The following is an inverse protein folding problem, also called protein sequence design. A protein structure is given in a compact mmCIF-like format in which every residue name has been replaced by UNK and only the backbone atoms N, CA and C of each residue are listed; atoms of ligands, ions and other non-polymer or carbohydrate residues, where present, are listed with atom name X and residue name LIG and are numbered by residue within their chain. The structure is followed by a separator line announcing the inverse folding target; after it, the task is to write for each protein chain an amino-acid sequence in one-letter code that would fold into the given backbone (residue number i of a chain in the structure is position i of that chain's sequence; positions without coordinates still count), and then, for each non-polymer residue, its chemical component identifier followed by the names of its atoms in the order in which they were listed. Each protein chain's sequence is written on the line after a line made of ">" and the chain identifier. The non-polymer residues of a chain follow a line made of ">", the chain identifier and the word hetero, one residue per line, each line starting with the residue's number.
data_IF_610064023069
#
_entry.id   IF_610064023069
#
_cell.length_a   1.000
_cell.length_b   1.000
_cell.length_c   1.000
_cell.angle_alpha   90.00
_cell.angle_beta   90.00
_cell.angle_gamma   90.00
#
_symmetry.space_group_name_H-M   'P 1'
#
loop_
_entity.id
_entity.type
_entity.pdbx_description
1 polymer ?
#
# COMPACT_ATOMS: atom_id res chain seq x y z
N UNK A 1 4.30 -16.23 26.52
CA UNK A 1 5.76 -15.57 25.41
C UNK A 1 6.40 -16.50 25.05
N UNK A 2 6.86 -17.37 26.20
CA UNK A 2 7.60 -18.31 25.15
C UNK A 2 7.15 -19.25 23.82
N UNK A 3 5.62 -19.67 24.01
CA UNK A 3 5.26 -20.24 23.13
C UNK A 3 5.17 -19.15 21.57
N UNK A 4 4.71 -18.36 22.04
CA UNK A 4 4.70 -17.00 20.82
C UNK A 4 6.34 -16.98 20.09
N UNK A 5 7.06 -17.05 20.57
CA UNK A 5 8.39 -16.73 20.42
C UNK A 5 9.06 -17.64 19.49
N UNK A 6 8.58 -19.46 20.08
CA UNK A 6 8.51 -20.55 19.42
C UNK A 6 7.97 -20.54 18.04
N UNK A 7 7.10 -20.49 17.68
CA UNK A 7 5.96 -20.06 16.37
C UNK A 7 6.46 -19.07 15.71
N UNK A 8 6.94 -18.13 16.25
CA UNK A 8 7.65 -16.89 15.54
C UNK A 8 9.07 -17.32 14.63
N UNK A 9 9.44 -18.63 15.26
CA UNK A 9 10.71 -19.02 14.97
C UNK A 9 10.58 -20.54 13.68
N UNK A 10 9.28 -21.06 13.89
CA UNK A 10 9.06 -22.19 12.73
C UNK A 10 8.87 -21.03 11.51
N UNK A 11 9.43 -22.24 10.18
CA UNK A 11 9.42 -21.46 8.88
C UNK A 11 8.04 -21.14 8.43
N UNK A 12 6.60 -21.74 9.00
CA UNK A 12 5.61 -21.53 8.78
C UNK A 12 4.86 -20.10 9.79
N UNK A 13 5.50 -19.32 10.74
CA UNK A 13 5.68 -18.76 11.82
C UNK A 13 6.37 -17.27 11.09
N UNK A 14 7.47 -17.96 10.26
CA UNK A 14 8.27 -16.71 9.13
C UNK A 14 7.36 -15.96 8.23
N UNK A 15 6.90 -17.23 7.71
CA UNK A 15 5.90 -16.33 6.09
C UNK A 15 4.33 -16.13 6.85
N UNK A 16 3.52 -16.59 7.83
CA UNK A 16 2.79 -15.88 8.33
C UNK A 16 2.68 -14.84 8.59
N UNK A 17 3.79 -14.14 8.88
CA UNK A 17 4.07 -12.81 10.03
C UNK A 17 5.08 -12.35 8.76
N UNK A 18 5.33 -12.70 7.99
CA UNK A 18 5.92 -11.28 6.96
C UNK A 18 5.58 -10.43 6.56
N UNK A 19 5.67 -9.25 6.33
CA UNK A 19 4.93 -7.83 6.07
C UNK A 19 4.11 -8.10 4.81
N UNK A 20 4.43 -8.96 3.79
CA UNK A 20 3.36 -8.84 3.06
C UNK A 20 1.65 -9.40 3.58
N UNK A 21 1.81 -10.73 4.22
CA UNK A 21 0.99 -11.41 4.82
C UNK A 21 0.58 -10.27 5.69
N UNK A 22 0.83 -9.73 6.48
CA UNK A 22 0.25 -9.19 7.77
C UNK A 22 -0.18 -7.94 6.88
N UNK A 23 -0.01 -7.45 5.49
CA UNK A 23 -0.55 -6.31 5.04
C UNK A 23 -2.02 -6.75 4.16
N UNK A 24 -1.91 -7.76 3.66
CA UNK A 24 -3.02 -9.00 3.34
C UNK A 24 -4.08 -8.56 4.06
N UNK A 25 -3.97 -9.03 5.42
CA UNK A 25 -5.16 -8.80 6.32
C UNK A 25 -5.49 -7.72 6.69
N UNK A 26 -4.96 -6.85 6.97
CA UNK A 26 -4.63 -5.83 7.41
C UNK A 26 -5.41 -4.63 6.35
N UNK A 27 -5.50 -4.99 4.92
CA UNK A 27 -6.21 -3.92 3.96
C UNK A 27 -7.66 -4.86 3.64
N UNK A 28 -7.86 -6.58 4.07
CA UNK A 28 -9.08 -6.46 4.23
C UNK A 28 -9.79 -6.49 5.78
N UNK A 29 -9.68 -6.37 6.57
CA UNK A 29 -10.02 -5.53 7.40
C UNK A 29 -10.06 -3.75 7.69
N UNK A 30 -9.36 -3.18 7.10
CA UNK A 30 -9.59 -1.77 6.94
C UNK A 30 -10.92 -2.01 5.61
N UNK A 31 -10.81 -2.59 4.16
CA UNK A 31 -12.00 -2.78 3.58
C UNK A 31 -13.31 -3.41 4.46
N UNK A 32 -13.49 -4.11 5.49
CA UNK A 32 -14.57 -4.41 6.01
C UNK A 32 -15.14 -3.52 6.93
N UNK A 33 -14.03 -3.12 7.72
CA UNK A 33 -14.48 -1.57 8.44
C UNK A 33 -15.23 -0.41 7.57
N UNK A 34 -14.31 -0.21 6.60
CA UNK A 34 -15.40 1.03 5.88
C UNK A 34 -16.32 0.69 5.13
N UNK A 35 -16.74 -0.54 4.54
CA UNK A 35 -17.72 -1.71 4.24
C UNK A 35 -19.09 -1.12 5.38
N UNK A 36 -18.53 -1.54 6.83
CA UNK A 36 -19.28 -1.25 8.05
C UNK A 36 -20.03 -0.17 7.79
N UNK A 37 -19.58 1.16 7.56
CA UNK A 37 -19.98 2.55 7.38
C UNK A 37 -20.89 2.56 5.92
N UNK A 38 -21.86 1.63 6.04
CA UNK A 38 -23.11 1.65 5.15
C UNK A 38 -23.80 3.17 4.28
N UNK A 39 -23.26 4.06 4.95
CA UNK A 39 -23.69 5.63 4.46
C UNK A 39 -22.37 5.83 3.42
N UNK A 40 -20.89 5.73 3.68
CA UNK A 40 -19.68 6.10 3.34
C UNK A 40 -19.06 6.83 4.72
N UNK A 41 -17.79 7.17 4.79
CA UNK A 41 -17.12 7.73 6.00
C UNK A 41 -17.54 9.29 5.47
N UNK A 42 -18.04 10.20 6.57
CA UNK A 42 -18.08 11.71 5.65
C UNK A 42 -17.09 12.08 5.21
N UNK A 43 -17.20 12.71 4.00
CA UNK A 43 -16.16 13.00 3.68
C UNK A 43 -15.04 14.32 4.07
N UNK A 44 -15.71 14.85 5.57
CA UNK A 44 -14.64 15.10 6.34
C UNK A 44 -13.68 14.17 7.56
N UNK A 45 -14.32 13.51 7.44
CA UNK A 45 -13.30 12.14 8.31
C UNK A 45 -12.39 11.15 7.31
N UNK A 46 -12.84 11.72 5.90
CA UNK A 46 -12.08 11.10 4.90
C UNK A 46 -10.93 11.58 4.73
N UNK A 47 -11.02 13.15 4.73
CA UNK A 47 -9.67 14.03 5.17
C UNK A 47 -9.12 14.50 5.63
N UNK A 48 -9.37 14.17 6.80
CA UNK A 48 -8.73 13.80 8.28
C UNK A 48 -7.72 13.25 8.30
N UNK A 49 -8.41 11.58 8.18
CA UNK A 49 -7.66 10.29 8.17
C UNK A 49 -6.67 10.34 6.91
N UNK A 50 -6.94 10.59 5.59
CA UNK A 50 -5.82 10.82 4.19
C UNK A 50 -4.94 11.84 4.94
N UNK A 51 -4.81 13.01 5.25
CA UNK A 51 -3.97 14.60 5.83
C UNK A 51 -3.01 13.59 6.93
N UNK A 52 -3.78 12.96 7.89
CA UNK A 52 -3.06 12.55 8.95
C UNK A 52 -1.85 11.01 9.04
N UNK A 53 -2.15 10.59 7.61
CA UNK A 53 -1.81 10.16 7.10
C UNK A 53 -0.48 10.25 6.22
N UNK A 54 -0.72 11.17 5.67
CA UNK A 54 0.05 12.08 4.85
C UNK A 54 1.21 12.62 5.63
N UNK A 55 1.07 13.13 6.97
CA UNK A 55 1.89 13.60 8.11
C UNK A 55 2.47 12.43 8.16
N UNK A 56 2.33 11.20 8.51
CA UNK A 56 2.96 10.24 9.24
C UNK A 56 3.73 9.31 7.79
N UNK A 57 3.60 9.59 6.72
CA UNK A 57 4.42 9.55 5.62
C UNK A 57 5.60 10.44 5.71
N UNK A 58 5.94 11.13 5.83
CA UNK A 58 6.04 12.73 5.56
C UNK A 58 6.94 12.22 6.81
N UNK A 59 6.21 11.79 7.79
CA UNK A 59 7.97 12.20 9.05
C UNK A 59 8.50 10.74 8.77
N UNK A 60 8.09 9.77 7.99
CA UNK A 60 8.81 8.77 8.23
C UNK A 60 10.16 8.72 7.14
N UNK A 61 9.65 9.92 5.96
CA UNK A 61 10.53 10.47 5.01
C UNK A 61 11.52 11.18 5.52
N UNK A 62 11.32 12.17 6.30
CA UNK A 62 11.96 12.75 7.11
C UNK A 62 12.64 11.85 8.37
N UNK A 63 12.47 10.79 8.83
CA UNK A 63 13.49 10.53 9.83
C UNK A 63 14.61 9.83 8.95
N UNK A 64 13.57 9.59 7.48
CA UNK A 64 15.11 8.52 6.83
C UNK A 64 16.14 8.92 6.35
N UNK A 65 16.44 10.74 5.91
CA UNK A 65 16.92 10.66 5.70
C UNK A 65 18.04 11.57 6.55
N UNK A 66 17.36 11.62 7.99
CA UNK A 66 18.44 11.86 9.33
C UNK A 66 19.23 10.59 9.74
N UNK A 67 18.88 9.11 8.92
CA UNK A 67 19.50 7.94 9.28
C UNK A 67 21.10 8.56 9.15
N UNK A 68 21.88 7.80 10.15
CA UNK A 68 23.16 7.90 10.48
C UNK A 68 24.45 7.01 9.26
N UNK A 69 23.56 6.44 8.76
CA UNK A 69 23.99 5.48 7.37
C UNK A 69 23.81 5.82 6.19
N UNK A 70 22.41 7.05 6.45
CA UNK A 70 22.13 7.85 4.87
C UNK A 70 23.46 8.22 4.33
N UNK A 71 23.59 7.98 3.05
CA UNK A 71 25.06 8.57 2.66
C UNK A 71 24.02 9.75 1.51
N UNK A 72 23.71 10.89 1.90
CA UNK A 72 23.06 12.26 1.42
C UNK A 72 23.48 12.44 -0.36
N UNK A 73 24.96 12.26 -0.86
CA UNK A 73 25.21 11.98 -2.28
C UNK A 73 24.74 10.40 -2.84
N UNK A 74 24.37 9.40 -2.36
CA UNK A 74 23.93 8.41 -3.01
C UNK A 74 22.18 9.30 -3.08
N UNK A 75 21.35 9.63 -1.97
CA UNK A 75 20.10 9.90 -2.49
C UNK A 75 19.77 11.08 -3.04
N UNK A 76 20.73 11.97 -3.11
CA UNK A 76 20.85 12.96 -4.55
C UNK A 76 21.14 12.37 -5.65
N UNK A 77 22.00 11.73 -5.80
CA UNK A 77 21.87 11.01 -7.49
C UNK A 77 20.94 10.27 -7.45
N UNK A 78 20.39 9.19 -6.84
CA UNK A 78 18.95 8.10 -7.35
C UNK A 78 18.20 9.02 -7.32
N UNK A 79 17.47 10.62 -6.99
CA UNK A 79 16.71 10.97 -7.10
C UNK A 79 16.80 12.06 -8.14
N UNK A 80 18.28 12.23 -8.54
CA UNK A 80 18.13 13.06 -9.85
C UNK A 80 17.89 11.86 -10.65
N UNK A 81 18.47 10.78 -10.64
CA UNK A 81 18.55 9.76 -11.59
C UNK A 81 17.10 9.14 -11.59
N UNK A 82 16.68 8.74 -10.96
CA UNK A 82 15.32 8.03 -10.68
C UNK A 82 14.35 9.11 -11.41
N UNK A 83 14.36 10.32 -10.94
CA UNK A 83 13.46 11.40 -11.33
C UNK A 83 13.10 11.59 -12.75
N UNK A 84 14.79 12.02 -13.29
CA UNK A 84 14.86 11.86 -14.98
C UNK A 84 14.22 10.22 -16.17
N UNK A 85 14.76 8.94 -15.43
CA UNK A 85 14.25 8.31 -15.60
C UNK A 85 12.43 8.05 -15.67
N UNK A 86 12.08 8.40 -14.05
CA UNK A 86 10.75 7.86 -14.14
C UNK A 86 9.71 9.36 -15.27
N UNK A 87 10.18 10.12 -15.69
CA UNK A 87 9.51 11.27 -16.58
C UNK A 87 9.96 10.74 -17.92
N UNK A 88 11.05 10.40 -18.46
CA UNK A 88 11.16 9.43 -19.70
C UNK A 88 10.80 8.32 -19.83
N UNK A 89 10.46 7.51 -19.14
CA UNK A 89 9.16 6.67 -18.82
C UNK A 89 8.12 6.63 -18.78
N UNK A 90 7.37 8.07 -18.78
CA UNK A 90 5.78 8.43 -18.36
C UNK A 90 5.40 7.87 -17.28
N UNK A 91 5.83 6.91 -16.45
CA UNK A 91 4.98 6.01 -15.26
C UNK A 91 3.39 6.15 -15.01
N UNK A 92 3.10 7.97 -14.85
CA UNK A 92 2.24 7.75 -14.91
C UNK A 92 1.37 7.66 -16.04
N UNK A 93 1.75 7.48 -17.14
CA UNK A 93 0.98 7.52 -18.39
C UNK A 93 0.89 5.37 -18.64
N UNK A 94 2.06 4.83 -17.78
CA UNK A 94 1.71 3.62 -17.77
C UNK A 94 0.65 2.77 -17.36
N UNK A 95 0.82 3.81 -15.65
CA UNK A 95 0.10 3.08 -14.76
C UNK A 95 -1.91 3.71 -14.90
N UNK A 96 -1.88 4.30 -15.86
CA UNK A 96 -3.24 5.14 -16.39
C UNK A 96 -3.69 4.43 -17.30
N UNK A 97 -2.98 3.75 -18.34
CA UNK A 97 -3.23 3.00 -19.26
C UNK A 97 -3.43 1.47 -18.84
N UNK A 98 -2.66 1.00 -17.77
CA UNK A 98 -2.79 -0.82 -17.11
C UNK A 98 -4.11 0.05 -16.82
N UNK A 99 -4.43 0.75 -15.72
CA UNK A 99 -5.96 1.23 -14.77
C UNK A 99 -6.97 1.11 -16.05
N UNK A 100 -7.25 2.19 -16.82
CA UNK A 100 -7.73 1.79 -18.34
C UNK A 100 -8.38 0.58 -18.77
N UNK A 101 -7.11 -0.33 -18.81
CA UNK A 101 -7.08 -1.69 -19.77
C UNK A 101 -7.72 -2.48 -18.56
N UNK A 102 -7.84 -2.59 -17.34
CA UNK A 102 -8.05 -3.36 -16.69
C UNK A 102 -9.66 -2.55 -16.45
N UNK A 103 -9.72 -1.59 -16.30
CA UNK A 103 -12.01 -1.01 -16.25
C UNK A 103 -12.40 -1.30 -17.61
N UNK A 104 -11.61 -1.36 -18.53
CA UNK A 104 -12.33 -1.51 -20.06
C UNK A 104 -12.76 -3.22 -20.27
N UNK A 105 -11.48 -4.27 -19.58
CA UNK A 105 -11.96 -5.36 -18.98
C UNK A 105 -12.58 -5.86 -18.81
N UNK A 106 -13.38 -5.10 -17.56
CA UNK A 106 -14.06 -5.39 -16.21
C UNK A 106 -15.44 -4.85 -16.79
N UNK A 107 -15.39 -4.06 -17.27
CA UNK A 107 -16.45 -2.99 -18.09
C UNK A 107 -17.24 -3.49 -19.34
N UNK A 108 -16.97 -4.93 -19.53
CA UNK A 108 -17.82 -5.11 -21.02
C UNK A 108 -18.84 -5.98 -20.40
N UNK A 109 -19.58 -6.07 -19.23
CA UNK A 109 -20.73 -6.40 -19.09
C UNK A 109 -21.77 -5.36 -18.44
N UNK A 110 -21.36 -4.18 -18.52
CA UNK A 110 -22.19 -2.92 -17.69
C UNK A 110 -22.42 -2.61 -16.53
N UNK A 111 -22.57 -3.43 -15.73
CA UNK A 111 -22.97 -3.75 -14.37
C UNK A 111 -22.19 -3.50 -13.41
N UNK A 112 -20.41 -3.69 -12.77
CA UNK A 112 -19.06 -3.38 -12.43
C UNK A 112 -18.27 -3.13 -12.55
N UNK A 113 -18.63 -1.25 -13.01
CA UNK A 113 -17.72 0.09 -13.17
C UNK A 113 -16.75 0.07 -11.81
N UNK A 114 -17.84 0.67 -10.68
CA UNK A 114 -17.32 0.52 -9.04
C UNK A 114 -16.59 -0.39 -9.41
N UNK A 115 -16.63 -1.83 -9.36
CA UNK A 115 -15.89 -2.83 -8.72
C UNK A 115 -14.28 -2.73 -9.21
N UNK A 116 -14.27 -2.48 -10.26
CA UNK A 116 -13.10 -2.48 -11.51
C UNK A 116 -12.13 -1.23 -10.85
N UNK A 117 -12.56 -0.01 -10.60
CA UNK A 117 -12.35 0.91 -10.59
C UNK A 117 -11.86 0.97 -8.78
N UNK A 118 -12.65 0.69 -7.82
CA UNK A 118 -11.88 0.82 -6.81
C UNK A 118 -10.47 -0.73 -6.59
N UNK A 119 -10.84 -1.43 -7.03
CA UNK A 119 -9.63 -2.42 -7.75
C UNK A 119 -8.94 -1.66 -8.33
N UNK A 120 -8.51 -1.16 -9.44
CA UNK A 120 -7.38 -0.83 -9.80
C UNK A 120 -6.90 0.44 -9.03
N UNK A 121 -7.58 0.97 -8.35
CA UNK A 121 -7.16 2.63 -7.61
C UNK A 121 -6.36 2.04 -6.42
N UNK A 122 -7.34 1.20 -5.59
CA UNK A 122 -7.02 0.30 -4.68
C UNK A 122 -5.06 -0.66 -4.43
N UNK A 123 -5.22 -1.20 -6.19
CA UNK A 123 -4.05 -1.57 -6.33
C UNK A 123 -2.81 -0.67 -6.67
N UNK A 124 -3.03 0.33 -7.17
CA UNK A 124 -2.04 0.91 -7.73
C UNK A 124 -1.54 1.88 -6.41
N UNK A 125 -2.11 2.33 -5.46
CA UNK A 125 -2.34 3.12 -4.51
C UNK A 125 -1.03 2.00 -3.57
N UNK A 126 -1.33 0.39 -3.34
CA UNK A 126 -1.05 -0.20 -2.35
C UNK A 126 0.16 -0.93 -3.25
N UNK A 127 0.11 -1.23 -3.80
CA UNK A 127 1.17 -1.99 -4.53
C UNK A 127 2.89 -0.91 -5.18
N UNK A 128 2.51 0.15 -6.00
CA UNK A 128 3.33 1.20 -6.90
C UNK A 128 4.26 1.66 -5.82
N UNK A 129 4.09 1.75 -4.18
CA UNK A 129 4.34 2.72 -3.36
C UNK A 129 6.36 2.50 -3.32
N UNK A 130 7.28 3.21 -2.92
CA UNK A 130 8.23 3.46 -2.43
C UNK A 130 8.88 2.66 -1.31
N UNK A 131 7.21 2.82 -0.35
CA UNK A 131 7.64 1.99 0.67
C UNK A 131 7.52 0.39 0.59
N UNK A 132 6.67 -0.25 -0.31
CA UNK A 132 6.36 -1.28 -0.76
C UNK A 132 7.75 -1.82 -1.57
N UNK A 133 7.94 -1.04 -2.27
CA UNK A 133 9.55 -2.00 -2.88
C UNK A 133 10.79 -1.83 -1.94
N UNK A 134 11.02 -0.75 -1.14
CA UNK A 134 12.36 -0.74 0.00
C UNK A 134 11.88 -1.90 1.05
N UNK A 135 10.38 -1.98 1.53
CA UNK A 135 9.82 -2.71 2.28
C UNK A 135 9.81 -4.28 1.79
N UNK A 136 9.81 -4.44 0.47
CA UNK A 136 10.12 -5.93 0.70
C UNK A 136 11.22 -6.28 -0.25
N UNK A 137 12.47 -5.28 -0.11
CA UNK A 137 13.69 -5.54 -0.22
C UNK A 137 14.47 -5.97 1.13
N UNK A 138 13.83 -4.75 1.97
CA UNK A 138 14.63 -5.45 3.06
C UNK A 138 13.91 -6.33 4.12
N UNK A 139 12.75 -6.62 3.67
CA UNK A 139 12.16 -8.11 4.51
C UNK A 139 13.27 -9.66 3.81
N UNK A 140 12.93 -9.18 2.26
CA UNK A 140 13.88 -10.55 1.75
C UNK A 140 15.40 -10.56 2.13
N UNK A 141 16.11 -9.83 1.96
CA UNK A 141 17.69 -9.58 2.49
C UNK A 141 17.46 -9.09 3.82
N UNK A 142 17.27 -8.52 4.74
CA UNK A 142 17.36 -7.97 6.10
C UNK A 142 16.67 -9.19 7.01
N UNK A 143 15.56 -9.99 6.31
CA UNK A 143 14.41 -10.20 7.59
C UNK A 143 13.73 -8.92 8.20
N UNK A 144 13.66 -7.71 7.58
CA UNK A 144 13.12 -7.00 8.32
C UNK A 144 11.99 -6.63 8.00
N UNK A 145 10.73 -6.46 8.97
CA UNK A 145 9.46 -6.31 8.07
C UNK A 145 8.94 -5.24 8.86
N UNK A 146 10.33 -4.08 9.23
CA UNK A 146 9.69 -3.11 10.24
C UNK A 146 8.78 -2.02 9.24
N UNK A 147 9.31 -2.00 8.25
CA UNK A 147 8.49 -0.91 6.89
C UNK A 147 7.41 -1.79 6.21
N UNK A 148 7.21 -2.65 5.94
CA UNK A 148 6.10 -3.26 5.60
C UNK A 148 4.98 -3.53 6.55
N UNK A 149 5.27 -3.39 8.34
CA UNK A 149 4.11 -3.58 9.40
C UNK A 149 3.80 -2.29 9.19
N UNK A 150 4.36 -0.81 9.33
CA UNK A 150 4.12 0.58 9.25
C UNK A 150 2.91 1.15 8.07
N UNK A 151 3.39 0.30 6.85
CA UNK A 151 2.44 0.44 5.78
C UNK A 151 1.57 -0.21 5.83
N UNK A 152 1.48 -1.81 6.21
CA UNK A 152 0.17 -2.08 6.28
C UNK A 152 -0.68 -1.02 7.36
N UNK A 153 -0.60 -0.83 8.10
CA UNK A 153 -1.43 0.18 8.87
C UNK A 153 -2.04 0.97 8.35
N UNK A 154 -0.96 2.05 7.25
CA UNK A 154 -1.56 3.07 6.28
C UNK A 154 -2.05 2.82 5.61
N UNK A 155 -1.70 1.25 4.67
CA UNK A 155 -2.93 0.52 4.04
C UNK A 155 -4.28 0.08 4.52
N UNK A 156 -4.28 -0.02 5.63
CA UNK A 156 -5.49 -0.58 6.19
C UNK A 156 -6.32 0.95 6.57
N UNK A 157 -5.65 2.13 6.94
CA UNK A 157 -6.69 3.33 6.89
C UNK A 157 -6.98 3.35 5.62
N UNK A 158 -6.09 3.60 4.70
CA UNK A 158 -6.29 4.03 3.38
C UNK A 158 -7.49 3.01 2.59
N UNK A 159 -7.50 1.93 2.88
CA UNK A 159 -8.30 1.02 2.45
C UNK A 159 -10.12 1.23 3.02
N UNK A 160 -10.12 1.50 4.36
CA UNK A 160 -10.93 2.02 4.75
C UNK A 160 -11.63 3.00 4.24
N UNK A 161 -11.07 4.05 4.20
CA UNK A 161 -11.04 5.55 2.99
C UNK A 161 -11.42 4.95 1.88
N UNK A 162 -10.62 4.48 1.16
CA UNK A 162 -11.02 4.09 -0.18
C UNK A 162 -12.27 3.33 -0.60
N UNK A 163 -12.59 2.23 0.36
CA UNK A 163 -13.94 1.22 0.45
C UNK A 163 -15.26 2.37 0.71
N UNK A 164 -15.16 3.41 1.54
CA UNK A 164 -16.24 4.34 1.50
C UNK A 164 -16.97 4.86 0.69
N UNK A 165 -15.74 4.85 -0.45
CA UNK A 165 -16.13 6.09 -1.63
C UNK A 165 -16.19 4.91 -2.90
N UNK A 166 -15.21 4.07 -3.02
CA UNK A 166 -15.41 3.04 -4.30
C UNK A 166 -15.96 1.88 -3.87
N UNK A 167 -15.93 1.56 -3.02
CA UNK A 167 -17.15 0.25 -2.75
C UNK A 167 -16.24 -0.85 -2.22
N UNK A 168 -16.88 -1.75 -2.87
CA UNK A 168 -16.71 -3.51 -2.27
C UNK A 168 -14.91 -3.75 -3.58
N UNK A 169 -14.77 -2.89 -4.10
CA UNK A 169 -14.07 -2.98 -5.40
C UNK A 169 -12.08 -3.52 -4.79
N UNK A 170 -11.85 -2.65 -3.58
CA UNK A 170 -10.78 -2.58 -2.69
C UNK A 170 -10.57 -3.77 -2.38
N UNK A 171 -11.22 -4.79 -1.99
CA UNK A 171 -10.83 -6.02 -1.40
C UNK A 171 -10.38 -7.16 -2.35
N UNK A 172 -10.25 -6.77 -3.20
CA UNK A 172 -9.62 -7.10 -3.97
C UNK A 172 -7.82 -6.81 -4.23
N UNK A 173 -8.08 -5.84 -3.96
CA UNK A 173 -6.68 -5.16 -4.18
C UNK A 173 -6.00 -5.54 -3.02
N UNK A 174 -6.28 -6.37 -1.93
CA UNK A 174 -5.05 -7.10 -1.14
C UNK A 174 -4.80 -8.09 -1.52
N UNK A 175 -5.44 -9.00 -2.50
CA UNK A 175 -4.92 -10.28 -3.62
C UNK A 175 -3.46 -9.67 -3.83
N UNK A 176 -3.22 -8.28 -4.08
CA UNK A 176 -2.12 -7.89 -4.95
C UNK A 176 -0.99 -7.10 -4.17
N UNK A 177 -1.42 -7.16 -3.05
CA UNK A 177 -0.06 -6.73 -2.14
C UNK A 177 0.67 -8.18 -1.29
N UNK A 178 -0.02 -9.34 -1.81
CA UNK A 178 0.41 -10.14 -1.27
C UNK A 178 1.86 -11.27 -1.92
#
# INVERSE_FOLDING_TARGET
>A
MQILKEFMNTPFGTVLLSGAVVNFFLVILGTLLGLLFKKGLPQKIQNVLMTGMAFCVFYIGVTGIFDKNANILVIIACMAIGGVLGELIDLDKLVNKIGESIENKFNKNGKNVNIAKGFVSATLLFCVGAMTIVGSIDSGINSDNATLYSKSVIDCVAAMALTSSLGVGVIFASLSVL
#
